data_IF_811103824551
#
_entry.id   IF_811103824551
#
_cell.length_a   1.000
_cell.length_b   1.000
_cell.length_c   1.000
_cell.angle_alpha   90.00
_cell.angle_beta   90.00
_cell.angle_gamma   90.00
#
_symmetry.space_group_name_H-M   'P 1'
#
loop_
_entity.id
_entity.type
_entity.pdbx_description
1 polymer ?
#
# COMPACT_ATOMS: atom_id res chain seq x y z
N UNK A 1 8.37 2.84 -4.69
CA UNK A 1 7.09 2.07 -4.51
C UNK A 1 6.75 1.32 -5.59
N UNK A 2 6.57 -0.35 -5.48
CA UNK A 2 6.23 -1.24 -6.56
C UNK A 2 4.93 -1.88 -6.81
N UNK A 3 4.26 -1.94 -7.51
CA UNK A 3 3.16 -2.27 -7.95
C UNK A 3 3.27 -3.96 -8.48
N UNK A 4 3.06 -4.90 -7.41
CA UNK A 4 3.45 -5.97 -8.01
C UNK A 4 1.76 -7.19 -8.07
N UNK A 5 0.87 -6.19 -8.04
CA UNK A 5 -0.23 -7.14 -8.09
C UNK A 5 -0.85 -8.20 -9.18
N UNK A 6 -0.97 -9.20 -9.04
CA UNK A 6 -0.70 -10.02 -10.45
C UNK A 6 -1.85 -9.75 -11.69
N UNK A 7 -3.02 -9.36 -11.30
CA UNK A 7 -3.89 -9.19 -11.88
C UNK A 7 -3.30 -7.55 -12.70
N UNK A 8 -2.93 -6.67 -12.00
CA UNK A 8 -2.34 -5.58 -12.47
C UNK A 8 -0.58 -6.10 -13.77
N UNK A 9 -0.05 -6.80 -13.21
CA UNK A 9 1.08 -7.30 -13.71
C UNK A 9 0.45 -7.70 -15.30
N UNK A 10 0.06 -8.86 -15.16
CA UNK A 10 -0.52 -9.46 -16.24
C UNK A 10 -1.43 -8.63 -17.52
N UNK A 11 -1.96 -7.32 -17.15
CA UNK A 11 -2.22 -6.00 -17.74
C UNK A 11 -4.46 -7.29 -17.89
N UNK A 12 -4.74 -7.66 -16.64
CA UNK A 12 -6.21 -8.11 -16.44
C UNK A 12 -6.97 -7.10 -15.95
N UNK A 13 -6.19 -6.52 -14.71
CA UNK A 13 -6.60 -4.57 -14.58
C UNK A 13 -5.65 -4.06 -14.95
N UNK A 14 -6.32 -2.62 -14.98
CA UNK A 14 -5.52 -1.84 -15.01
C UNK A 14 -4.87 -1.09 -13.75
N UNK A 15 -3.40 -0.67 -14.06
CA UNK A 15 -3.07 -0.24 -12.89
C UNK A 15 -3.68 0.67 -11.95
N UNK A 16 -4.94 1.49 -12.21
CA UNK A 16 -5.45 2.53 -11.35
C UNK A 16 -6.21 1.72 -10.39
N UNK A 17 -7.01 0.22 -10.69
CA UNK A 17 -7.61 -0.65 -10.01
C UNK A 17 -7.23 -0.75 -8.43
N UNK A 18 -8.51 -0.36 -7.84
CA UNK A 18 -8.42 -0.27 -6.03
C UNK A 18 -9.48 -1.22 -5.73
N UNK A 19 -10.61 -2.29 -6.37
CA UNK A 19 -11.38 -2.99 -5.63
C UNK A 19 -12.47 -3.35 -6.81
N UNK A 20 -13.67 -4.20 -5.93
CA UNK A 20 -14.65 -4.50 -6.89
C UNK A 20 -15.95 -4.46 -6.23
N UNK A 21 -16.87 -3.38 -6.95
CA UNK A 21 -18.24 -3.20 -6.52
C UNK A 21 -18.83 -4.34 -7.21
N UNK A 22 -19.88 -5.43 -6.34
CA UNK A 22 -21.13 -6.13 -6.76
C UNK A 22 -21.88 -5.63 -7.09
N UNK A 23 -22.98 -5.43 -8.28
CA UNK A 23 -24.23 -5.26 -8.74
C UNK A 23 -25.45 -6.09 -7.92
N UNK A 24 -26.97 -5.88 -7.76
CA UNK A 24 -27.85 -6.96 -7.51
C UNK A 24 -27.59 -8.42 -7.92
N UNK A 25 -27.09 -8.61 -9.20
CA UNK A 25 -27.19 -10.18 -9.84
C UNK A 25 -25.47 -10.49 -9.34
N UNK A 26 -24.85 -9.96 -8.34
CA UNK A 26 -23.80 -10.39 -8.41
C UNK A 26 -22.58 -9.94 -8.78
N UNK A 27 -23.01 -8.99 -9.62
CA UNK A 27 -21.99 -9.13 -11.30
C UNK A 27 -20.97 -7.93 -10.73
N UNK A 28 -19.41 -8.08 -10.90
CA UNK A 28 -18.66 -7.55 -10.54
C UNK A 28 -18.61 -6.22 -11.47
N UNK A 29 -18.45 -4.84 -10.90
CA UNK A 29 -17.38 -3.64 -11.01
C UNK A 29 -16.19 -3.38 -10.81
N UNK A 30 -15.51 -2.98 -11.67
CA UNK A 30 -14.25 -2.35 -11.02
C UNK A 30 -14.15 -1.21 -10.49
N UNK A 31 -13.65 -0.49 -9.16
CA UNK A 31 -13.68 0.12 -8.64
C UNK A 31 -12.03 0.92 -8.98
N UNK A 32 -11.85 2.16 -9.57
CA UNK A 32 -10.84 2.73 -9.84
C UNK A 32 -10.45 4.06 -8.95
N UNK A 33 -8.73 4.11 -9.03
CA UNK A 33 -8.46 5.21 -8.23
C UNK A 33 -9.70 6.84 -8.31
N UNK A 34 -9.29 7.60 -7.54
CA UNK A 34 -10.38 8.63 -8.20
C UNK A 34 -9.55 10.07 -8.51
N UNK A 35 -8.03 9.84 -8.79
CA UNK A 35 -7.39 10.34 -9.31
C UNK A 35 -7.37 10.05 -10.87
N UNK A 36 -7.78 8.75 -11.17
CA UNK A 36 -7.68 8.07 -12.61
C UNK A 36 -6.02 7.40 -12.69
N UNK A 37 -5.27 8.06 -12.41
CA UNK A 37 -3.58 7.42 -12.30
C UNK A 37 -3.36 6.42 -11.42
N UNK A 38 -2.54 5.66 -11.75
CA UNK A 38 -1.95 4.44 -10.95
C UNK A 38 -1.87 4.38 -9.64
N UNK A 39 -2.58 3.55 -8.91
CA UNK A 39 -2.44 3.11 -7.40
C UNK A 39 -1.00 3.81 -6.82
N UNK A 40 -0.09 3.32 -7.48
CA UNK A 40 1.23 3.55 -7.25
C UNK A 40 1.79 4.85 -6.69
N UNK A 41 1.20 5.36 -7.99
CA UNK A 41 1.94 6.92 -7.38
C UNK A 41 0.78 7.90 -6.67
N UNK A 42 -0.82 7.67 -6.46
CA UNK A 42 -1.61 7.94 -5.58
C UNK A 42 -0.98 7.32 -4.23
N UNK A 43 -0.67 6.68 -3.56
CA UNK A 43 -0.02 6.21 -2.30
C UNK A 43 1.43 6.87 -2.40
N UNK A 44 2.62 6.75 -3.56
CA UNK A 44 3.67 7.39 -3.42
C UNK A 44 3.38 9.37 -3.06
N UNK A 45 2.49 9.68 -3.81
CA UNK A 45 2.00 11.12 -3.11
C UNK A 45 1.41 11.60 -2.01
N UNK A 46 0.48 10.40 -1.26
CA UNK A 46 0.31 10.35 -0.22
C UNK A 46 1.42 10.68 1.11
N UNK A 47 2.45 9.42 0.88
CA UNK A 47 3.04 9.45 1.76
C UNK A 47 4.45 10.21 1.67
N UNK A 48 5.07 10.78 0.47
CA UNK A 48 5.55 11.79 0.20
C UNK A 48 5.31 13.04 0.74
N UNK A 49 3.77 13.47 0.83
CA UNK A 49 2.99 14.72 1.36
C UNK A 49 3.29 14.46 3.09
N UNK A 50 3.04 13.15 3.47
CA UNK A 50 2.79 12.72 4.87
C UNK A 50 4.07 12.80 5.40
N UNK A 51 5.11 12.42 4.99
CA UNK A 51 6.47 12.55 5.60
C UNK A 51 7.18 13.98 5.86
N UNK A 52 6.74 15.14 4.53
CA UNK A 52 7.41 15.94 4.27
C UNK A 52 6.73 16.92 5.36
N UNK A 53 5.28 16.38 5.26
CA UNK A 53 4.66 17.42 6.62
C UNK A 53 4.80 17.23 7.85
N UNK A 54 5.94 16.32 7.99
CA UNK A 54 6.32 15.72 9.21
C UNK A 54 7.72 16.33 9.67
N UNK A 55 8.27 16.93 8.39
CA UNK A 55 9.48 17.40 8.14
C UNK A 55 10.69 17.02 7.97
N UNK A 56 10.34 16.13 7.54
CA UNK A 56 11.54 14.89 6.47
C UNK A 56 11.62 15.32 4.87
N UNK A 57 13.00 15.16 4.72
CA UNK A 57 13.25 15.78 3.16
C UNK A 57 12.89 14.24 2.75
N UNK A 58 11.83 13.95 1.82
CA UNK A 58 11.52 13.19 1.11
C UNK A 58 11.33 13.00 -0.17
N UNK A 59 12.51 12.30 -1.50
CA UNK A 59 11.93 12.00 -2.90
C UNK A 59 11.64 10.75 -3.32
N UNK A 60 10.65 10.35 -4.33
CA UNK A 60 10.06 9.33 -4.15
C UNK A 60 9.71 9.15 -5.56
N UNK A 61 9.72 7.71 -5.93
CA UNK A 61 9.36 7.30 -7.35
C UNK A 61 8.45 6.52 -6.94
N UNK A 62 7.67 5.71 -8.11
CA UNK A 62 7.29 4.59 -8.65
C UNK A 62 8.16 3.75 -9.66
N UNK A 63 7.87 2.57 -9.21
CA UNK A 63 9.57 1.33 -9.94
C UNK A 63 8.84 0.28 -10.82
N UNK A 64 9.01 0.62 -12.17
CA UNK A 64 9.00 -0.47 -12.97
C UNK A 64 8.27 -1.74 -12.43
N UNK A 65 7.44 -2.73 -11.93
CA UNK A 65 6.94 -3.88 -11.81
C UNK A 65 8.32 -5.26 -12.45
N UNK A 66 9.03 -5.12 -13.34
CA UNK A 66 9.61 -5.90 -13.34
C UNK A 66 11.20 -6.13 -12.95
N UNK A 67 11.50 -5.22 -11.91
CA UNK A 67 12.39 -4.91 -11.05
C UNK A 67 12.09 -5.80 -10.07
N UNK A 68 13.61 -6.49 -9.53
CA UNK A 68 13.82 -7.65 -8.39
C UNK A 68 13.82 -6.61 -7.30
N UNK A 69 13.30 -6.69 -5.96
CA UNK A 69 14.02 -6.20 -4.58
C UNK A 69 14.89 -5.74 -4.74
N UNK A 70 16.16 -5.90 -5.36
CA UNK A 70 17.51 -5.79 -5.12
C UNK A 70 17.68 -4.95 -6.19
N UNK A 71 17.58 -4.90 -7.32
CA UNK A 71 17.37 -4.02 -8.52
C UNK A 71 16.65 -2.40 -8.02
N UNK A 72 15.47 -2.60 -7.31
CA UNK A 72 14.52 -1.53 -6.85
C UNK A 72 15.26 -0.71 -5.98
N UNK A 73 15.71 -1.46 -4.57
CA UNK A 73 16.64 -0.56 -3.99
C UNK A 73 17.95 0.19 -4.73
N UNK A 74 18.71 -0.85 -5.21
CA UNK A 74 19.74 -0.14 -5.60
C UNK A 74 19.12 1.22 -6.82
N UNK A 75 18.28 1.10 -7.55
CA UNK A 75 17.84 2.30 -7.90
C UNK A 75 17.19 3.28 -6.84
N UNK A 76 16.67 3.32 -6.07
CA UNK A 76 16.20 4.20 -5.31
C UNK A 76 17.64 4.55 -4.50
N UNK A 77 18.46 3.93 -3.73
CA UNK A 77 19.28 4.25 -3.16
C UNK A 77 20.82 5.66 -3.89
N UNK A 78 20.39 5.32 -5.42
CA UNK A 78 21.06 6.15 -6.62
C UNK A 78 20.88 7.54 -6.28
N UNK A 79 20.17 8.15 -5.31
CA UNK A 79 19.89 9.33 -5.24
C UNK A 79 20.47 10.36 -4.17
N UNK A 80 21.37 9.24 -3.00
CA UNK A 80 21.91 9.38 -2.45
C UNK A 80 21.39 9.82 -0.84
N UNK A 81 20.13 9.12 -0.87
CA UNK A 81 19.09 9.67 0.79
C UNK A 81 19.83 8.73 1.46
N UNK A 82 20.03 8.89 2.74
CA UNK A 82 20.31 8.40 3.87
C UNK A 82 19.85 6.72 4.56
N UNK A 83 18.60 7.05 4.31
CA UNK A 83 17.87 5.75 4.04
C UNK A 83 16.82 5.69 3.08
N UNK A 84 16.34 4.31 2.98
CA UNK A 84 15.41 3.85 1.79
C UNK A 84 14.66 3.47 2.36
N UNK A 85 13.12 3.80 2.16
CA UNK A 85 12.08 3.26 2.49
C UNK A 85 11.26 2.45 0.58
N UNK A 86 11.63 1.27 1.09
CA UNK A 86 10.72 0.31 -0.53
C UNK A 86 9.29 -0.15 0.40
N UNK A 87 8.54 0.04 -0.56
CA UNK A 87 7.33 -0.68 -0.35
C UNK A 87 6.71 -1.30 -1.83
N UNK A 88 6.30 -2.53 -1.98
CA UNK A 88 5.57 -3.43 -2.33
C UNK A 88 4.43 -4.02 -2.23
N UNK A 89 3.50 -3.75 -3.21
CA UNK A 89 2.22 -4.31 -3.60
C UNK A 89 1.91 -5.60 -3.81
N UNK A 90 1.91 -6.55 -3.36
CA UNK A 90 1.30 -8.06 -3.98
C UNK A 90 -0.41 -8.57 -3.72
N UNK A 91 -1.23 -7.70 -2.99
CA UNK A 91 -2.85 -7.41 -2.88
C UNK A 91 -2.89 -5.99 -1.83
N UNK A 92 -3.87 -5.36 -2.73
CA UNK A 92 -4.50 -4.45 -2.85
C UNK A 92 -5.31 -3.94 -3.24
N UNK A 93 -6.92 -4.19 -2.67
CA UNK A 93 -8.51 -4.45 -2.92
C UNK A 93 -8.89 -4.06 -1.79
N UNK A 94 -10.28 -3.56 -2.37
CA UNK A 94 -11.47 -4.16 -1.72
C UNK A 94 -12.54 -4.60 -2.65
N UNK A 95 -13.48 -5.66 -1.96
CA UNK A 95 -14.71 -6.52 -2.64
C UNK A 95 -15.88 -6.12 -1.82
N UNK A 96 -16.53 -5.20 -2.27
CA UNK A 96 -17.66 -5.04 -1.53
C UNK A 96 -19.38 -4.91 -2.20
N UNK A 97 -20.21 -5.68 -0.89
CA UNK A 97 -21.71 -6.10 -1.70
C UNK A 97 -22.32 -5.85 -0.67
N UNK A 98 -23.00 -6.95 -0.16
CA UNK A 98 -23.79 -6.55 1.52
C UNK A 98 -22.77 -6.46 2.75
N UNK A 99 -21.76 -7.56 2.93
CA UNK A 99 -20.79 -7.38 2.90
C UNK A 99 -19.28 -6.54 2.64
N UNK A 100 -18.58 -5.80 3.15
CA UNK A 100 -17.30 -5.05 2.62
C UNK A 100 -15.93 -5.56 2.87
N UNK A 101 -15.57 -6.20 2.30
CA UNK A 101 -14.02 -6.41 2.78
C UNK A 101 -12.82 -5.72 2.04
N UNK A 102 -11.41 -5.56 2.50
CA UNK A 102 -10.23 -5.34 2.56
C UNK A 102 -9.16 -6.45 2.26
N UNK A 103 -8.39 -6.54 1.13
CA UNK A 103 -7.71 -7.70 0.67
C UNK A 103 -6.41 -7.00 0.86
N UNK A 104 -5.41 -7.58 1.51
CA UNK A 104 -4.23 -6.44 1.18
C UNK A 104 -2.97 -8.11 1.65
N UNK A 105 -1.62 -7.19 0.80
CA UNK A 105 -0.36 -8.04 0.96
C UNK A 105 1.07 -7.20 0.70
N UNK A 106 1.27 -6.43 1.29
CA UNK A 106 2.13 -5.32 1.43
C UNK A 106 3.17 -5.21 2.28
N UNK A 107 4.26 -5.35 1.92
CA UNK A 107 5.70 -5.55 2.47
C UNK A 107 6.40 -4.10 2.53
N UNK A 108 6.96 -3.08 3.41
CA UNK A 108 7.93 -1.99 4.02
C UNK A 108 9.23 -2.52 4.50
N UNK A 109 10.15 -2.18 3.48
CA UNK A 109 11.49 -2.26 4.01
C UNK A 109 12.50 -0.97 4.29
N UNK A 110 13.21 -0.89 5.03
CA UNK A 110 14.49 0.42 5.04
C UNK A 110 15.12 -0.87 5.20
N UNK A 111 16.33 0.40 4.32
CA UNK A 111 17.54 0.46 3.78
C UNK A 111 18.23 1.39 4.19
N UNK A 112 19.63 1.13 4.63
CA UNK A 112 20.84 2.71 4.86
C UNK A 112 21.49 2.55 3.20
N UNK A 113 22.39 3.76 3.14
CA UNK A 113 22.47 4.32 2.14
C UNK A 113 23.35 3.45 1.01
N UNK A 114 24.13 2.38 2.12
CA UNK A 114 25.05 0.92 1.11
C UNK A 114 23.83 0.09 0.48
N UNK A 115 22.61 0.40 0.79
CA UNK A 115 21.31 -0.65 0.49
C UNK A 115 21.43 -2.18 1.40
N UNK A 116 21.62 -1.42 2.63
CA UNK A 116 21.92 -2.73 3.34
C UNK A 116 20.15 -2.72 4.79
N UNK A 117 19.61 -3.56 4.27
CA UNK A 117 18.36 -3.68 4.91
C UNK A 117 18.38 -3.65 6.70
N UNK A 118 17.61 -2.53 6.94
CA UNK A 118 17.64 -2.23 8.55
C UNK A 118 16.47 -3.05 9.29
N UNK A 119 15.67 -3.08 8.21
CA UNK A 119 14.08 -3.32 9.21
C UNK A 119 13.23 -3.48 8.16
N UNK A 120 11.99 -4.52 8.67
CA UNK A 120 11.25 -5.06 7.46
C UNK A 120 10.08 -5.23 8.45
N UNK A 121 8.50 -4.89 7.56
CA UNK A 121 7.67 -5.54 8.43
C UNK A 121 6.42 -6.07 7.00
N UNK A 122 5.98 -7.03 7.15
CA UNK A 122 4.98 -7.78 5.87
C UNK A 122 3.54 -7.33 6.96
N UNK A 123 2.73 -7.01 5.67
CA UNK A 123 1.15 -7.55 6.41
C UNK A 123 0.22 -7.96 5.29
N UNK A 124 -0.14 -9.34 5.40
CA UNK A 124 -0.98 -9.91 4.46
C UNK A 124 -2.52 -10.59 5.19
N UNK A 125 -3.45 -10.57 4.32
CA UNK A 125 -4.91 -10.55 5.12
C UNK A 125 -5.98 -9.84 4.64
N UNK A 126 -7.41 -10.26 4.79
CA UNK A 126 -8.85 -10.00 4.67
C UNK A 126 -9.22 -9.59 6.29
N UNK A 127 -9.91 -8.61 5.51
CA UNK A 127 -10.37 -7.79 7.26
C UNK A 127 -11.82 -7.08 6.64
N UNK A 128 -13.00 -7.51 7.16
CA UNK A 128 -14.28 -7.01 7.34
C UNK A 128 -14.14 -5.65 7.64
N UNK A 129 -14.61 -5.03 6.61
CA UNK A 129 -15.83 -3.45 6.96
C UNK A 129 -16.91 -3.30 7.55
N UNK A 130 -16.83 -3.66 8.62
CA UNK A 130 -18.16 -3.35 9.43
C UNK A 130 -19.00 -2.58 9.76
N UNK A 131 -20.32 -2.87 8.53
CA UNK A 131 -21.44 -1.80 8.66
C UNK A 131 -22.33 -2.13 9.64
N UNK A 132 -22.52 -3.04 11.10
CA UNK A 132 -23.11 -3.47 11.60
C UNK A 132 -22.88 -2.77 13.08
N UNK A 133 -23.68 -2.22 13.83
CA UNK A 133 -23.47 -1.20 15.12
C UNK A 133 -23.11 -2.34 16.11
N UNK A 134 -23.55 -3.94 15.80
CA UNK A 134 -23.50 -5.06 16.53
C UNK A 134 -21.67 -5.39 16.57
N UNK A 135 -20.97 -5.17 15.74
CA UNK A 135 -19.47 -5.54 15.43
C UNK A 135 -18.85 -3.84 15.65
N UNK A 136 -19.32 -2.93 15.68
CA UNK A 136 -18.63 -1.78 16.23
C UNK A 136 -18.17 -1.29 17.49
N UNK A 137 -17.97 -2.59 18.41
CA UNK A 137 -17.43 -2.95 19.53
C UNK A 137 -15.61 -2.87 19.75
N UNK A 138 -15.07 -3.25 18.59
CA UNK A 138 -13.79 -3.46 18.66
C UNK A 138 -13.14 -2.57 17.33
N UNK A 139 -13.30 -2.12 16.31
CA UNK A 139 -12.82 -1.50 15.69
C UNK A 139 -13.38 -0.45 14.90
N UNK A 140 -12.29 1.02 14.61
CA UNK A 140 -13.27 1.87 14.18
C UNK A 140 -13.02 2.41 12.51
N UNK A 141 -12.82 1.38 11.98
CA UNK A 141 -12.83 1.53 10.51
C UNK A 141 -14.06 1.59 9.51
N UNK A 142 -14.83 2.04 9.84
CA UNK A 142 -16.05 2.32 9.18
C UNK A 142 -15.99 2.43 7.52
N UNK A 143 -14.76 2.31 6.73
CA UNK A 143 -14.93 3.03 5.91
C UNK A 143 -13.61 2.05 5.29
N UNK A 144 -13.71 1.61 3.25
CA UNK A 144 -12.65 0.96 2.61
C UNK A 144 -11.38 1.65 2.93
N UNK A 145 -11.52 3.51 2.72
CA UNK A 145 -10.91 4.14 2.86
C UNK A 145 -10.13 4.01 4.00
N UNK A 146 -10.54 4.69 5.16
CA UNK A 146 -9.84 4.51 6.83
C UNK A 146 -9.46 2.89 6.53
N UNK A 147 -10.31 1.90 6.47
CA UNK A 147 -9.15 0.63 6.55
C UNK A 147 -7.72 0.60 5.80
N UNK A 148 -7.92 0.59 4.51
CA UNK A 148 -6.59 1.08 4.10
C UNK A 148 -5.64 1.96 4.35
N UNK A 149 -5.84 2.98 5.37
CA UNK A 149 -5.17 4.15 6.01
C UNK A 149 -4.86 3.61 7.23
N UNK A 150 -5.08 2.39 7.75
CA UNK A 150 -4.96 1.87 8.95
C UNK A 150 -4.13 0.97 8.54
N UNK A 151 -3.80 -0.17 7.42
CA UNK A 151 -3.35 -0.93 7.16
C UNK A 151 -2.15 -0.39 6.99
N UNK A 152 -1.93 0.65 6.15
CA UNK A 152 -0.33 1.42 5.75
C UNK A 152 -0.02 1.75 7.54
N UNK A 153 -0.78 2.16 8.00
CA UNK A 153 -0.55 2.88 9.57
C UNK A 153 0.29 1.86 10.57
N UNK A 154 -0.71 0.50 10.33
CA UNK A 154 -0.26 -0.70 10.82
C UNK A 154 1.20 -1.15 10.41
N UNK A 155 1.28 -1.25 8.71
CA UNK A 155 2.83 -1.00 7.64
C UNK A 155 3.93 -0.58 8.60
N UNK A 156 3.37 0.45 8.71
CA UNK A 156 4.53 1.77 9.33
C UNK A 156 4.84 1.65 10.44
N UNK A 157 4.21 1.91 11.57
CA UNK A 157 4.01 1.83 12.85
C UNK A 157 4.83 0.45 13.59
N UNK A 158 4.73 -0.59 13.06
CA UNK A 158 6.07 -1.74 13.66
C UNK A 158 7.38 -1.66 14.36
N UNK A 159 7.82 -1.52 15.44
CA UNK A 159 8.80 -1.17 15.96
C UNK A 159 10.42 -1.71 15.16
N UNK A 160 10.32 -2.29 14.72
CA UNK A 160 11.50 -2.81 13.26
C UNK A 160 11.31 -1.56 12.34
N UNK A 161 10.45 -1.17 11.70
CA UNK A 161 10.15 0.16 10.68
C UNK A 161 10.70 1.25 11.82
N UNK A 162 9.75 1.53 12.48
CA UNK A 162 10.37 2.69 13.72
C UNK A 162 11.94 2.90 14.37
N UNK A 163 12.45 1.71 14.11
CA UNK A 163 13.76 1.71 14.95
C UNK A 163 14.71 2.17 13.85
N UNK A 164 14.08 1.35 12.38
CA UNK A 164 14.74 0.99 11.54
C UNK A 164 15.21 3.22 10.74
N UNK A 165 14.24 4.11 11.18
CA UNK A 165 14.09 5.31 10.36
C UNK A 165 14.97 6.50 11.77
N UNK A 166 15.14 6.30 12.89
CA UNK A 166 15.70 6.65 13.77
C UNK A 166 17.65 6.85 13.18
#
# INVERSE_FOLDING_TARGET
>A
MQDLRPYVLSGEKKSNFVGVQRGGFYNPFDVTTASGRPLGDDLLQAFTNTLTSAGTVVTGSTLASALSPEAAVAQLSANGSDRVLYIAFREWKSDSFQNSWVLYDITAQIFDKNGVKLGENHLQGKDAISSSAAMAKSDSHNSITSAFQWKIKELLSSPQIVSALQ
#
